data_IF_312727064312
#
_entry.id   IF_312727064312
#
_cell.length_a   1.000
_cell.length_b   1.000
_cell.length_c   1.000
_cell.angle_alpha   90.00
_cell.angle_beta   90.00
_cell.angle_gamma   90.00
#
_symmetry.space_group_name_H-M   'P 1'
#
loop_
_entity.id
_entity.type
_entity.pdbx_description
1 polymer ?
#
# COMPACT_ATOMS: atom_id res chain seq x y z
N UNK A 1 26.22 -24.80 -16.49
CA UNK A 1 24.78 -24.05 -17.15
C UNK A 1 23.99 -23.85 -15.39
N UNK A 2 24.59 -22.17 -15.35
CA UNK A 2 23.90 -22.13 -14.01
C UNK A 2 22.18 -21.82 -14.34
N UNK A 3 21.57 -22.44 -13.63
CA UNK A 3 19.59 -22.42 -13.64
C UNK A 3 19.15 -21.11 -13.02
N UNK A 4 19.19 -20.21 -13.50
CA UNK A 4 18.68 -19.14 -13.15
C UNK A 4 17.86 -19.30 -12.86
N UNK A 5 17.61 -19.18 -11.10
CA UNK A 5 16.16 -19.33 -9.92
C UNK A 5 15.24 -18.40 -11.13
N UNK A 6 14.12 -19.16 -11.02
CA UNK A 6 12.87 -17.72 -11.69
C UNK A 6 12.87 -16.74 -11.11
N UNK A 7 12.81 -15.75 -11.08
CA UNK A 7 12.99 -14.38 -10.65
C UNK A 7 11.24 -14.12 -9.99
N UNK A 8 11.21 -14.10 -8.49
CA UNK A 8 10.00 -14.08 -8.11
C UNK A 8 9.26 -13.27 -9.43
N UNK A 9 8.09 -13.40 -9.45
CA UNK A 9 6.79 -12.59 -10.53
C UNK A 9 6.28 -11.57 -10.01
N UNK A 10 7.24 -10.37 -10.09
CA UNK A 10 6.90 -8.96 -9.66
C UNK A 10 5.69 -8.80 -9.72
N UNK A 11 4.95 -8.50 -9.16
CA UNK A 11 3.88 -7.81 -9.66
C UNK A 11 3.44 -6.00 -9.81
N UNK A 12 2.97 -5.27 -10.55
CA UNK A 12 3.05 -3.96 -11.16
C UNK A 12 1.25 -3.59 -10.63
N UNK A 13 0.90 -2.63 -9.96
CA UNK A 13 0.03 -2.54 -9.59
C UNK A 13 -0.30 -0.91 -10.04
N UNK A 14 -1.33 -0.06 -10.21
CA UNK A 14 -1.43 1.26 -10.55
C UNK A 14 -3.41 1.36 -10.57
N UNK A 15 -3.01 2.57 -10.01
CA UNK A 15 -4.49 3.08 -9.86
C UNK A 15 -4.57 4.60 -10.03
N UNK A 16 -5.69 4.53 -10.97
CA UNK A 16 -6.33 6.38 -11.62
C UNK A 16 -7.55 6.35 -10.99
N UNK A 17 -8.17 7.66 -11.94
CA UNK A 17 -9.32 8.03 -11.31
C UNK A 17 -10.31 6.89 -11.85
N UNK A 18 -9.71 6.45 -13.41
CA UNK A 18 -10.75 5.67 -14.38
C UNK A 18 -10.75 3.83 -14.09
N UNK A 19 -9.69 3.60 -13.84
CA UNK A 19 -9.31 2.09 -13.73
C UNK A 19 -8.20 1.98 -12.85
N UNK A 20 -8.14 0.47 -12.48
CA UNK A 20 -7.05 -0.42 -11.79
C UNK A 20 -6.30 -1.16 -12.28
N UNK A 21 -4.97 -1.01 -12.89
CA UNK A 21 -4.51 -1.98 -13.70
C UNK A 21 -3.47 -2.89 -12.72
N UNK A 22 -3.41 -4.03 -13.40
CA UNK A 22 -2.55 -5.39 -12.63
C UNK A 22 -1.75 -5.28 -13.70
N UNK A 23 -0.56 -5.45 -13.53
CA UNK A 23 0.51 -6.14 -14.30
C UNK A 23 1.34 -7.05 -14.08
N UNK A 24 1.99 -7.93 -14.74
CA UNK A 24 3.29 -8.96 -13.77
C UNK A 24 4.68 -8.07 -15.08
N UNK A 25 4.09 -7.07 -16.01
CA UNK A 25 5.21 -6.12 -16.21
C UNK A 25 5.47 -4.42 -15.48
N UNK A 26 6.35 -3.39 -15.64
CA UNK A 26 6.19 -2.23 -15.15
C UNK A 26 5.45 -1.03 -15.66
N UNK A 27 4.53 -0.73 -15.50
CA UNK A 27 3.68 0.21 -16.11
C UNK A 27 4.01 1.53 -15.99
N UNK A 28 3.46 1.77 -17.02
CA UNK A 28 3.75 3.32 -17.87
C UNK A 28 2.64 4.46 -17.94
N UNK A 29 2.62 5.62 -17.35
CA UNK A 29 1.88 6.47 -17.73
C UNK A 29 1.64 7.18 -18.82
N UNK A 30 0.41 7.05 -19.55
CA UNK A 30 -0.26 8.01 -20.78
C UNK A 30 -0.20 9.56 -20.25
N UNK A 31 -0.56 10.09 -19.22
CA UNK A 31 -0.39 11.43 -19.20
C UNK A 31 0.04 11.72 -17.80
N UNK A 32 0.39 12.74 -17.43
CA UNK A 32 0.61 13.37 -15.89
C UNK A 32 1.76 12.41 -15.39
N UNK A 33 2.36 12.62 -14.29
CA UNK A 33 3.41 11.60 -13.46
C UNK A 33 2.64 10.55 -12.28
N UNK A 34 3.79 10.04 -12.01
CA UNK A 34 3.25 9.08 -10.54
C UNK A 34 4.32 8.86 -10.02
N UNK A 35 3.87 8.48 -8.68
CA UNK A 35 4.91 7.80 -7.54
C UNK A 35 4.57 6.34 -7.45
N UNK A 36 5.87 5.75 -7.48
CA UNK A 36 6.10 4.29 -7.50
C UNK A 36 6.38 4.23 -6.05
N UNK A 37 5.51 3.39 -5.37
CA UNK A 37 6.16 2.71 -4.12
C UNK A 37 6.54 1.33 -4.50
N UNK A 38 7.26 0.31 -3.99
CA UNK A 38 7.78 -1.05 -3.50
C UNK A 38 7.33 -1.65 -2.39
N UNK A 39 7.08 -2.61 -2.35
CA UNK A 39 6.28 -3.47 -1.55
C UNK A 39 6.42 -4.97 -1.19
N UNK A 40 7.58 -5.49 -1.05
CA UNK A 40 8.17 -6.56 -1.42
C UNK A 40 8.34 -6.92 -2.69
N UNK A 41 7.49 -7.85 -3.41
CA UNK A 41 7.43 -8.81 -4.79
C UNK A 41 6.52 -7.51 -5.54
N UNK A 42 5.49 -6.43 -4.36
CA UNK A 42 4.51 -5.68 -5.57
C UNK A 42 5.07 -4.46 -5.73
N UNK A 43 4.88 -3.58 -6.93
CA UNK A 43 5.31 -2.16 -7.36
C UNK A 43 4.11 -1.87 -7.64
N UNK A 44 3.33 -0.45 -6.44
CA UNK A 44 2.56 0.34 -6.93
C UNK A 44 2.61 1.56 -7.35
N UNK A 45 1.63 1.99 -8.53
CA UNK A 45 2.41 3.46 -9.20
C UNK A 45 1.00 3.88 -8.90
N UNK A 46 1.47 4.85 -7.87
CA UNK A 46 0.11 6.01 -7.31
C UNK A 46 0.39 7.32 -8.99
N UNK A 47 -0.48 7.50 -9.32
CA UNK A 47 -0.94 8.97 -9.99
C UNK A 47 -0.81 10.01 -8.99
N UNK A 48 0.14 11.06 -9.12
CA UNK A 48 0.74 12.27 -8.35
C UNK A 48 -0.49 13.17 -8.83
N UNK A 49 -1.01 13.82 -7.76
CA UNK A 49 -1.55 14.75 -7.96
C UNK A 49 -1.17 16.24 -8.79
N UNK A 50 -2.26 16.62 -9.99
CA UNK A 50 -1.56 17.62 -10.59
C UNK A 50 -1.03 19.14 -9.57
N UNK A 51 -0.32 19.63 -10.51
CA UNK A 51 0.60 20.52 -9.35
C UNK A 51 -0.42 21.65 -9.40
N UNK A 52 -1.61 22.03 -9.83
CA UNK A 52 -2.58 23.08 -9.83
C UNK A 52 -2.04 24.27 -10.21
N UNK A 53 -0.88 24.19 -10.87
CA UNK A 53 -0.28 25.84 -11.71
C UNK A 53 -0.50 25.83 -13.15
N UNK A 54 -1.43 27.42 -12.67
CA UNK A 54 -1.97 27.60 -14.23
C UNK A 54 -0.76 27.31 -15.55
N UNK A 55 -1.70 27.48 -16.32
CA UNK A 55 -0.72 28.20 -17.65
C UNK A 55 0.08 29.09 -17.66
N UNK A 56 -0.22 30.36 -16.69
CA UNK A 56 0.05 31.64 -16.41
C UNK A 56 1.47 31.29 -15.87
N UNK A 57 1.36 30.29 -14.82
CA UNK A 57 2.16 30.36 -14.06
C UNK A 57 3.40 29.37 -14.51
N UNK A 58 3.14 28.17 -15.69
CA UNK A 58 4.25 27.66 -16.09
C UNK A 58 4.81 28.79 -16.96
N UNK A 59 4.20 29.50 -18.07
CA UNK A 59 4.73 30.35 -18.75
C UNK A 59 5.72 31.24 -18.16
N UNK A 60 5.75 32.38 -17.06
CA UNK A 60 6.28 33.15 -16.19
C UNK A 60 7.21 32.32 -15.90
N UNK A 61 7.24 30.85 -15.23
CA UNK A 61 8.77 30.39 -14.47
C UNK A 61 9.61 30.35 -15.60
N UNK A 62 9.20 29.45 -17.03
CA UNK A 62 9.64 28.98 -17.91
C UNK A 62 10.88 30.21 -18.59
N UNK A 63 9.89 31.47 -18.68
CA UNK A 63 10.63 32.88 -19.09
C UNK A 63 11.62 33.44 -18.10
N UNK A 64 10.89 33.17 -17.00
CA UNK A 64 12.26 33.83 -15.74
C UNK A 64 13.21 32.86 -16.30
N UNK A 65 13.47 31.37 -16.13
CA UNK A 65 14.60 30.47 -16.84
C UNK A 65 15.15 31.06 -17.55
N UNK A 66 14.19 31.22 -18.51
CA UNK A 66 14.88 31.77 -20.32
C UNK A 66 16.00 33.16 -19.79
N UNK A 67 15.17 34.25 -19.29
CA UNK A 67 15.92 35.09 -19.15
C UNK A 67 17.22 35.04 -18.08
N UNK A 68 17.39 34.37 -17.10
CA UNK A 68 18.40 33.62 -16.26
C UNK A 68 19.35 33.35 -17.16
N UNK A 69 19.16 32.11 -18.19
CA UNK A 69 19.55 31.50 -19.42
C UNK A 69 20.59 32.07 -20.03
N UNK A 70 20.10 33.39 -20.67
CA UNK A 70 20.50 34.35 -21.40
C UNK A 70 21.36 35.14 -20.98
N UNK A 71 21.53 35.29 -19.78
CA UNK A 71 22.74 36.15 -19.07
C UNK A 71 23.59 34.79 -19.07
N UNK A 72 23.51 33.63 -18.71
CA UNK A 72 24.63 32.87 -18.69
C UNK A 72 25.06 32.69 -20.00
N UNK A 73 24.38 32.62 -21.11
CA UNK A 73 25.18 32.53 -22.23
C UNK A 73 25.80 33.42 -23.07
N UNK A 74 25.40 34.89 -22.52
CA UNK A 74 26.25 35.84 -22.38
C UNK A 74 27.53 35.99 -21.62
N UNK A 75 27.50 35.52 -20.84
CA UNK A 75 28.77 35.38 -19.85
C UNK A 75 29.79 34.20 -20.15
N UNK A 76 29.17 33.10 -21.07
CA UNK A 76 30.01 31.91 -21.76
C UNK A 76 30.35 32.19 -22.71
N UNK A 77 30.09 33.21 -23.56
CA UNK A 77 30.51 34.05 -24.62
C UNK A 77 31.39 34.87 -23.89
N UNK A 78 31.50 35.38 -23.35
CA UNK A 78 32.95 36.04 -22.91
C UNK A 78 34.28 34.83 -22.47
N UNK A 79 33.65 33.76 -22.24
CA UNK A 79 34.85 32.53 -21.91
C UNK A 79 35.37 31.90 -23.12
N UNK A 80 34.84 32.42 -24.53
CA UNK A 80 35.26 31.77 -25.41
C UNK A 80 34.14 30.42 -26.01
N UNK A 81 33.25 30.28 -25.02
CA UNK A 81 32.26 29.23 -25.63
C UNK A 81 31.84 29.46 -27.13
N UNK A 82 31.17 28.62 -27.75
CA UNK A 82 31.11 28.44 -29.15
C UNK A 82 29.27 29.17 -29.02
N UNK A 83 28.85 30.24 -28.68
CA UNK A 83 27.65 30.57 -28.43
C UNK A 83 25.91 29.58 -29.26
N UNK A 84 26.33 28.81 -30.23
CA UNK A 84 25.68 28.09 -30.50
C UNK A 84 25.75 26.83 -29.58
N UNK A 85 26.57 26.50 -28.70
CA UNK A 85 26.40 25.31 -27.58
C UNK A 85 26.08 25.69 -26.78
N UNK A 86 26.10 26.97 -26.53
CA UNK A 86 25.23 27.55 -25.00
C UNK A 86 23.94 27.90 -25.14
N UNK A 87 23.55 28.23 -26.15
CA UNK A 87 22.09 28.47 -26.87
C UNK A 87 21.43 27.09 -27.03
N UNK A 88 22.16 26.45 -27.60
CA UNK A 88 21.31 24.92 -27.91
C UNK A 88 20.93 24.61 -26.35
N UNK A 89 22.24 24.25 -25.54
CA UNK A 89 21.94 23.82 -24.13
C UNK A 89 20.76 24.42 -23.22
N UNK A 90 20.97 26.14 -23.49
CA UNK A 90 19.92 26.42 -22.73
C UNK A 90 18.37 26.43 -23.02
N UNK A 91 18.00 26.28 -24.60
CA UNK A 91 16.88 26.36 -25.21
C UNK A 91 16.23 24.49 -25.08
N UNK A 92 17.02 23.80 -25.00
CA UNK A 92 16.95 22.55 -24.62
C UNK A 92 16.52 22.46 -23.23
N UNK A 93 17.24 23.18 -22.35
CA UNK A 93 16.70 22.87 -20.82
C UNK A 93 15.36 23.74 -20.72
N UNK A 94 15.31 24.63 -21.15
CA UNK A 94 13.91 25.80 -21.06
C UNK A 94 12.51 24.48 -21.81
N UNK A 95 13.03 24.09 -23.00
CA UNK A 95 11.97 22.90 -23.21
C UNK A 95 11.84 22.04 -22.76
N UNK A 96 12.80 21.02 -21.99
CA UNK A 96 12.63 20.24 -20.82
C UNK A 96 12.04 20.78 -19.60
N UNK A 97 12.44 21.69 -18.74
CA UNK A 97 11.61 22.07 -17.88
C UNK A 97 10.16 22.65 -18.33
N UNK A 98 9.89 23.15 -19.28
CA UNK A 98 8.45 23.45 -19.99
C UNK A 98 7.87 22.30 -20.11
N UNK A 99 8.15 21.37 -20.79
CA UNK A 99 7.43 19.89 -21.05
C UNK A 99 7.77 19.41 -19.38
N UNK A 100 8.44 19.30 -18.65
CA UNK A 100 8.10 18.52 -17.05
C UNK A 100 6.87 19.14 -16.74
N UNK A 101 7.06 20.88 -16.71
CA UNK A 101 5.59 21.33 -16.06
C UNK A 101 4.41 21.07 -16.66
N UNK A 102 4.60 20.84 -18.02
CA UNK A 102 3.42 20.31 -18.65
C UNK A 102 2.70 19.20 -18.23
N UNK A 103 3.84 18.10 -18.25
CA UNK A 103 3.23 17.29 -17.83
C UNK A 103 3.00 16.66 -16.27
N UNK A 104 3.41 17.93 -15.45
CA UNK A 104 2.73 17.95 -14.21
C UNK A 104 1.88 18.43 -13.43
N UNK A 105 1.41 18.92 -14.73
CA UNK A 105 0.03 19.49 -14.94
C UNK A 105 -0.96 18.92 -14.89
N UNK A 106 -1.31 17.79 -15.95
CA UNK A 106 -1.83 16.76 -16.18
C UNK A 106 -2.61 16.05 -15.11
N UNK A 107 -3.94 16.15 -15.28
CA UNK A 107 -4.21 14.75 -14.32
C UNK A 107 -3.67 13.61 -14.76
N UNK A 108 -3.06 12.51 -14.10
CA UNK A 108 -2.25 11.09 -14.12
C UNK A 108 -3.15 9.88 -14.71
N UNK A 109 -2.94 9.57 -15.85
CA UNK A 109 -3.71 8.21 -16.52
C UNK A 109 -2.59 7.29 -16.46
N UNK A 110 -3.25 5.60 -16.45
CA UNK A 110 -2.36 4.97 -16.47
C UNK A 110 -2.56 4.84 -18.36
N UNK A 111 -1.36 4.30 -18.83
CA UNK A 111 -1.38 3.35 -20.16
C UNK A 111 -2.09 2.12 -19.87
N UNK A 112 -3.02 1.89 -20.86
CA UNK A 112 -3.35 0.31 -20.92
C UNK A 112 -2.41 -0.77 -21.32
N UNK A 113 -2.45 -1.72 -20.78
CA UNK A 113 -1.02 -2.47 -20.79
C UNK A 113 -1.83 -3.26 -22.21
N UNK A 114 -0.27 -3.56 -23.09
CA UNK A 114 -0.90 -4.97 -24.32
C UNK A 114 -0.21 -6.43 -24.06
N UNK A 115 0.41 -6.29 -22.57
CA UNK A 115 1.16 -7.88 -22.38
C UNK A 115 0.05 -8.29 -21.89
N UNK A 116 0.29 -10.01 -21.76
CA UNK A 116 -0.42 -11.21 -21.48
C UNK A 116 -0.64 -10.71 -20.25
N UNK A 117 -1.79 -11.43 -19.21
CA UNK A 117 -1.62 -11.71 -17.96
C UNK A 117 -1.62 -9.89 -17.50
N UNK A 118 -2.19 -9.03 -18.53
CA UNK A 118 -2.35 -7.60 -17.75
C UNK A 118 -3.92 -7.81 -17.43
N UNK A 119 -4.20 -6.81 -16.35
CA UNK A 119 -6.11 -7.25 -15.86
C UNK A 119 -6.13 -5.47 -16.05
N UNK A 120 -7.17 -5.30 -16.19
CA UNK A 120 -7.85 -3.67 -16.51
C UNK A 120 -9.06 -3.70 -15.42
N UNK A 121 -9.07 -2.96 -14.42
CA UNK A 121 -10.03 -3.26 -13.49
C UNK A 121 -11.05 -2.15 -13.68
N UNK A 122 -12.34 -1.92 -14.16
CA UNK A 122 -12.91 -0.29 -14.30
C UNK A 122 -14.09 -0.15 -13.12
N UNK A 123 -15.09 -0.75 -13.41
CA UNK A 123 -16.15 -1.23 -12.53
C UNK A 123 -15.56 -1.12 -10.71
N UNK A 124 -16.29 -0.12 -10.37
CA UNK A 124 -15.91 1.01 -9.02
C UNK A 124 -16.14 -0.05 -8.01
N UNK A 125 -16.91 -0.86 -8.16
CA UNK A 125 -17.23 -2.21 -6.92
C UNK A 125 -15.97 -3.59 -6.91
N UNK A 126 -15.76 -3.50 -8.21
CA UNK A 126 -14.15 -4.30 -8.12
C UNK A 126 -12.82 -3.41 -7.70
N UNK A 127 -13.00 -2.31 -8.55
CA UNK A 127 -11.48 -1.14 -8.24
C UNK A 127 -11.55 -1.07 -6.36
N UNK A 128 -12.74 -0.98 -5.64
CA UNK A 128 -13.09 -1.21 -4.32
C UNK A 128 -12.70 -2.24 -3.72
N UNK A 129 -12.90 -3.26 -4.20
CA UNK A 129 -12.44 -4.90 -3.97
C UNK A 129 -10.77 -5.03 -3.74
N UNK A 130 -10.57 -4.52 -4.83
CA UNK A 130 -9.18 -4.77 -5.40
C UNK A 130 -8.49 -3.99 -4.40
N UNK A 131 -8.85 -3.06 -4.23
CA UNK A 131 -7.75 -1.50 -3.37
C UNK A 131 -8.07 -2.14 -1.66
N UNK A 132 -8.66 -2.70 -1.59
CA UNK A 132 -9.19 -3.21 0.10
C UNK A 132 -7.95 -4.67 0.07
N UNK A 133 -8.15 -5.56 -0.64
CA UNK A 133 -7.08 -6.12 -0.47
C UNK A 133 -5.43 -6.05 -1.01
N UNK A 134 -5.40 -4.83 -1.74
CA UNK A 134 -4.25 -4.31 -1.68
C UNK A 134 -3.16 -3.88 -0.16
N UNK A 135 -4.34 -3.00 0.58
CA UNK A 135 -4.29 -2.46 1.44
C UNK A 135 -4.00 -3.17 2.87
N UNK A 136 -4.80 -4.66 3.00
CA UNK A 136 -4.45 -5.55 3.76
C UNK A 136 -3.41 -6.06 3.23
N UNK A 137 -3.07 -6.15 2.11
CA UNK A 137 -1.77 -7.09 1.54
C UNK A 137 -0.53 -6.02 2.12
N UNK A 138 -0.49 -4.42 2.02
CA UNK A 138 0.17 -4.08 2.74
C UNK A 138 0.57 -4.01 3.94
N UNK A 139 -0.56 -4.13 4.71
CA UNK A 139 -0.48 -4.59 6.49
C UNK A 139 0.12 -5.72 6.97
N UNK A 140 -0.12 -6.57 6.20
CA UNK A 140 0.59 -8.29 5.95
C UNK A 140 1.85 -7.72 5.72
N UNK A 141 2.18 -7.26 4.80
CA UNK A 141 3.60 -7.04 4.34
C UNK A 141 5.08 -6.16 5.52
N UNK A 142 3.80 -5.54 6.21
CA UNK A 142 5.03 -4.87 7.43
C UNK A 142 5.07 -5.07 8.54
N UNK A 143 4.17 -6.73 9.05
CA UNK A 143 4.39 -7.74 9.80
C UNK A 143 5.53 -8.50 10.10
N UNK A 144 5.83 -8.69 8.73
CA UNK A 144 7.11 -9.68 8.06
C UNK A 144 8.22 -9.44 9.08
N UNK A 145 9.07 -8.23 8.76
CA UNK A 145 10.20 -8.15 10.00
C UNK A 145 10.03 -8.70 11.09
N UNK A 146 9.00 -8.28 11.71
CA UNK A 146 8.93 -9.10 13.23
C UNK A 146 8.59 -10.57 13.15
N UNK A 147 8.32 -11.08 11.69
CA UNK A 147 7.75 -12.40 11.90
C UNK A 147 8.84 -13.37 11.26
N UNK A 148 10.14 -13.04 10.69
CA UNK A 148 11.38 -13.38 10.45
C UNK A 148 12.12 -14.83 10.43
N UNK A 149 11.96 -15.14 11.82
CA UNK A 149 12.46 -16.13 12.27
C UNK A 149 11.34 -17.38 12.26
N UNK A 150 10.48 -17.17 11.88
CA UNK A 150 9.42 -18.23 12.10
C UNK A 150 8.45 -18.31 10.92
N UNK A 151 8.54 -17.34 9.58
CA UNK A 151 8.29 -17.59 8.64
C UNK A 151 9.44 -17.34 7.08
N UNK A 152 9.19 -17.42 6.47
CA UNK A 152 10.37 -17.44 5.14
C UNK A 152 9.10 -16.11 4.24
N UNK A 153 9.62 -15.36 4.85
CA UNK A 153 8.81 -13.90 4.49
C UNK A 153 9.31 -14.03 2.97
N UNK A 154 10.25 -14.46 2.06
CA UNK A 154 10.06 -14.46 0.55
C UNK A 154 9.42 -15.40 0.10
N UNK A 155 8.85 -16.55 0.29
CA UNK A 155 7.98 -17.35 0.10
C UNK A 155 6.56 -16.57 0.47
N UNK A 156 6.66 -16.37 1.64
CA UNK A 156 5.23 -15.74 1.94
C UNK A 156 5.01 -14.39 1.07
N UNK A 157 6.12 -13.43 0.60
CA UNK A 157 5.33 -12.77 -0.86
C UNK A 157 5.26 -13.01 -1.98
N UNK A 158 5.75 -14.33 -2.39
CA UNK A 158 5.52 -15.16 -3.69
C UNK A 158 4.04 -15.63 -3.74
N UNK A 159 3.56 -15.81 -2.33
CA UNK A 159 2.13 -16.49 -2.38
C UNK A 159 1.00 -15.49 -1.97
N UNK A 160 1.28 -14.21 -1.54
CA UNK A 160 0.59 -12.84 -1.47
C UNK A 160 0.78 -12.04 -3.00
N UNK A 161 1.40 -12.16 -3.40
CA UNK A 161 1.77 -11.50 -4.40
C UNK A 161 0.88 -12.39 -5.68
N UNK A 162 1.13 -13.92 -5.64
CA UNK A 162 0.03 -14.59 -6.30
C UNK A 162 -1.39 -14.45 -6.20
N UNK A 163 -1.91 -14.70 -5.00
CA UNK A 163 -3.15 -14.47 -4.64
C UNK A 163 -3.31 -12.96 -4.98
N UNK A 164 -2.72 -11.90 -5.24
CA UNK A 164 -2.93 -10.57 -5.59
C UNK A 164 -3.31 -10.80 -7.20
N UNK A 165 -2.54 -11.44 -7.71
CA UNK A 165 -2.96 -11.41 -9.13
C UNK A 165 -3.85 -12.57 -9.78
N UNK A 166 -4.58 -13.64 -8.95
CA UNK A 166 -5.41 -14.25 -9.04
C UNK A 166 -6.54 -13.93 -8.62
N UNK A 167 -6.80 -12.69 -7.47
CA UNK A 167 -8.03 -11.85 -7.43
C UNK A 167 -7.85 -11.28 -8.57
N UNK A 168 -7.32 -10.22 -9.20
CA UNK A 168 -7.27 -9.33 -10.62
C UNK A 168 -7.95 -9.95 -11.32
N UNK A 169 -7.31 -11.19 -11.95
CA UNK A 169 -7.77 -12.14 -12.76
C UNK A 169 -9.57 -12.65 -12.88
N UNK A 170 -9.73 -13.06 -11.38
CA UNK A 170 -10.44 -13.03 -10.82
C UNK A 170 -11.74 -12.20 -11.31
N UNK A 171 -11.30 -10.99 -10.55
CA UNK A 171 -12.41 -9.81 -10.54
C UNK A 171 -12.37 -8.95 -12.04
N UNK A 172 -11.18 -9.40 -13.09
CA UNK A 172 -11.35 -9.00 -14.26
C UNK A 172 -12.35 -9.47 -15.24
N UNK A 173 -12.72 -11.18 -15.21
CA UNK A 173 -13.32 -11.98 -15.85
C UNK A 173 -14.77 -12.05 -14.93
N UNK A 174 -15.08 -11.34 -13.63
CA UNK A 174 -16.40 -10.79 -13.10
C UNK A 174 -16.71 -9.70 -13.77
N UNK A 175 -15.95 -8.99 -14.12
CA UNK A 175 -16.36 -7.54 -14.93
C UNK A 175 -17.06 -8.04 -16.30
N UNK A 176 -16.54 -8.79 -17.16
CA UNK A 176 -16.51 -9.23 -18.44
C UNK A 176 -17.95 -10.19 -18.18
N UNK A 177 -18.39 -10.97 -17.05
CA UNK A 177 -19.82 -11.76 -16.52
C UNK A 177 -20.56 -10.59 -16.82
N UNK A 178 -20.49 -9.60 -16.09
CA UNK A 178 -21.25 -8.44 -15.94
C UNK A 178 -21.78 -7.71 -16.95
N UNK A 179 -20.82 -7.51 -18.14
CA UNK A 179 -21.66 -6.82 -19.47
C UNK A 179 -22.13 -7.76 -20.12
N UNK A 180 -21.61 -9.19 -20.21
CA UNK A 180 -22.57 -9.93 -20.71
C UNK A 180 -23.86 -10.50 -20.26
N UNK A 181 -23.96 -10.29 -19.13
CA UNK A 181 -25.25 -10.45 -18.43
C UNK A 181 -26.07 -8.82 -19.00
N UNK A 182 -25.60 -7.65 -18.58
CA UNK A 182 -26.08 -6.46 -19.27
C UNK A 182 -26.48 -6.57 -20.33
N UNK A 183 -25.88 -6.99 -21.23
CA UNK A 183 -26.35 -7.02 -22.92
C UNK A 183 -27.15 -8.45 -23.06
N UNK A 184 -27.33 -9.71 -22.31
CA UNK A 184 -28.32 -10.67 -22.61
C UNK A 184 -29.59 -9.76 -22.17
N UNK A 185 -29.75 -8.95 -20.76
CA UNK A 185 -30.87 -8.44 -19.85
C UNK A 185 -31.53 -7.09 -20.82
N UNK A 186 -30.74 -6.67 -21.61
CA UNK A 186 -31.24 -5.49 -23.15
C UNK A 186 -31.57 -6.25 -23.69
N UNK A 187 -30.86 -7.76 -24.31
CA UNK A 187 -31.55 -7.97 -25.54
C UNK A 187 -32.88 -8.92 -25.07
N UNK A 188 -33.21 -9.12 -24.06
CA UNK A 188 -34.49 -10.03 -23.54
C UNK A 188 -35.45 -8.28 -23.64
N UNK A 189 -34.96 -7.35 -23.52
CA UNK A 189 -36.09 -6.23 -23.90
C UNK A 189 -36.60 -5.76 -24.41
N UNK A 190 -36.09 -6.45 -25.85
CA UNK A 190 -36.39 -6.26 -27.27
C UNK A 190 -37.78 -6.79 -27.88
N UNK A 191 -38.11 -7.29 -26.33
CA UNK A 191 -40.01 -8.03 -27.26
C UNK A 191 -40.14 -9.07 -27.97
N UNK A 192 -39.06 -10.18 -27.46
CA UNK A 192 -39.45 -11.25 -28.81
C UNK A 192 -40.30 -12.42 -27.69
N UNK A 193 -41.61 -13.14 -28.90
CA UNK A 193 -42.31 -13.72 -28.78
C UNK A 193 -41.78 -14.73 -27.52
N UNK A 194 -42.24 -15.17 -26.16
CA UNK A 194 -41.91 -15.45 -25.12
C UNK A 194 -41.97 -16.97 -25.47
N UNK A 195 -42.79 -17.96 -26.55
CA UNK A 195 -42.54 -19.10 -26.97
C UNK A 195 -41.69 -19.53 -27.94
N UNK A 196 -41.07 -17.96 -28.83
CA UNK A 196 -40.10 -18.46 -29.77
C UNK A 196 -38.13 -19.12 -29.50
N UNK A 197 -38.06 -19.83 -30.17
CA UNK A 197 -36.97 -20.71 -29.67
C UNK A 197 -35.67 -19.73 -29.29
N UNK A 198 -35.78 -18.60 -30.34
CA UNK A 198 -34.91 -17.25 -29.75
C UNK A 198 -35.22 -17.13 -27.98
N UNK A 199 -36.12 -17.06 -27.80
CA UNK A 199 -36.25 -16.62 -26.27
C UNK A 199 -36.09 -17.83 -25.22
N UNK A 200 -36.74 -18.87 -25.85
CA UNK A 200 -35.85 -19.69 -25.13
C UNK A 200 -34.45 -20.08 -24.45
N UNK A 201 -33.80 -19.77 -25.70
CA UNK A 201 -32.50 -20.10 -25.70
C UNK A 201 -31.54 -18.84 -25.48
N UNK A 202 -32.42 -17.14 -25.00
CA UNK A 202 -31.79 -16.26 -24.23
C UNK A 202 -31.63 -16.56 -22.85
N UNK A 203 -33.08 -17.37 -22.48
CA UNK A 203 -33.54 -17.53 -21.13
C UNK A 203 -32.73 -18.47 -20.50
N UNK A 204 -32.04 -19.81 -21.16
CA UNK A 204 -30.80 -20.62 -20.92
C UNK A 204 -29.33 -20.05 -20.59
N UNK A 205 -29.28 -19.23 -21.68
CA UNK A 205 -28.18 -18.59 -21.88
C UNK A 205 -27.67 -17.39 -20.45
N UNK A 206 -29.00 -16.95 -19.96
CA UNK A 206 -29.03 -15.68 -19.02
C UNK A 206 -28.88 -16.57 -17.81
N UNK A 207 -29.56 -17.76 -17.13
CA UNK A 207 -29.62 -19.09 -16.41
C UNK A 207 -27.79 -19.36 -16.17
N UNK A 208 -27.26 -19.20 -17.46
CA UNK A 208 -26.16 -19.86 -17.24
C UNK A 208 -24.86 -18.93 -17.14
N UNK A 209 -25.47 -17.64 -17.37
CA UNK A 209 -24.25 -16.44 -16.81
C UNK A 209 -24.62 -16.08 -15.42
N UNK A 210 -25.19 -16.52 -14.93
CA UNK A 210 -25.77 -15.90 -13.81
C UNK A 210 -25.42 -17.27 -12.63
N UNK A 211 -25.52 -18.21 -13.23
CA UNK A 211 -24.44 -19.55 -12.18
C UNK A 211 -22.63 -18.86 -12.32
N UNK A 212 -22.35 -18.77 -13.70
CA UNK A 212 -21.00 -18.25 -13.97
C UNK A 212 -20.72 -16.71 -12.80
N UNK A 213 -21.68 -16.21 -12.81
CA UNK A 213 -21.45 -14.68 -12.14
C UNK A 213 -21.67 -15.49 -10.64
N UNK A 214 -22.40 -16.21 -10.17
CA UNK A 214 -22.22 -16.97 -8.74
C UNK A 214 -20.65 -17.27 -8.34
N UNK A 215 -20.29 -18.67 -9.21
CA UNK A 215 -19.32 -19.14 -8.64
C UNK A 215 -17.97 -18.26 -8.80
N UNK A 216 -17.92 -17.25 -9.48
CA UNK A 216 -16.80 -15.92 -9.80
C UNK A 216 -17.00 -15.19 -8.53
N UNK A 217 -17.85 -15.27 -8.15
CA UNK A 217 -18.27 -14.26 -6.96
C UNK A 217 -17.67 -15.31 -5.26
N UNK A 218 -17.90 -16.31 -5.39
CA UNK A 218 -17.42 -17.46 -4.32
C UNK A 218 -16.10 -17.51 -4.50
N UNK A 219 -15.14 -17.24 -5.72
CA UNK A 219 -14.06 -17.50 -5.27
C UNK A 219 -13.25 -15.92 -5.50
N UNK A 220 -13.91 -15.08 -5.58
CA UNK A 220 -12.87 -14.01 -5.65
C UNK A 220 -13.26 -13.50 -3.91
N UNK A 221 -14.18 -13.82 -3.33
CA UNK A 221 -14.74 -13.68 -1.58
C UNK A 221 -13.83 -14.62 -1.15
N UNK A 222 -13.54 -15.73 -1.60
CA UNK A 222 -12.67 -16.86 -1.28
C UNK A 222 -11.12 -15.92 -0.78
N UNK A 223 -10.21 -15.95 -1.74
CA UNK A 223 -9.03 -15.02 -1.94
C UNK A 223 -9.23 -14.39 -1.23
N UNK A 224 -10.20 -12.63 -0.94
CA UNK A 224 -10.28 -11.94 -0.34
C UNK A 224 -10.00 -13.06 1.28
N UNK A 225 -11.02 -13.60 2.14
CA UNK A 225 -10.92 -14.24 2.71
C UNK A 225 -9.50 -14.52 3.78
N UNK A 226 -9.01 -15.29 2.60
CA UNK A 226 -7.66 -15.79 2.85
C UNK A 226 -6.39 -14.93 3.10
N UNK A 227 -6.48 -13.63 2.45
CA UNK A 227 -5.69 -12.43 2.12
C UNK A 227 -6.05 -11.83 3.60
N UNK A 228 -7.19 -12.05 4.22
CA UNK A 228 -7.32 -11.21 5.59
C UNK A 228 -7.35 -11.99 6.97
N UNK A 229 -7.58 -12.92 6.32
CA UNK A 229 -7.18 -13.87 7.13
C UNK A 229 -5.40 -13.90 7.87
N UNK A 230 -4.77 -13.76 6.68
CA UNK A 230 -3.22 -14.21 6.55
C UNK A 230 -2.73 -12.83 7.43
N UNK A 231 -3.49 -11.51 7.32
CA UNK A 231 -3.23 -10.31 7.84
C UNK A 231 -3.85 -10.19 9.64
N UNK A 232 -4.94 -10.90 9.56
CA UNK A 232 -5.33 -11.26 11.41
C UNK A 232 -4.43 -12.19 11.74
N UNK A 233 -3.90 -13.22 11.33
CA UNK A 233 -2.93 -14.33 12.08
C UNK A 233 -1.68 -13.77 11.95
N UNK A 234 -1.32 -12.98 11.55
CA UNK A 234 0.41 -12.63 11.62
C UNK A 234 0.19 -11.22 12.65
N UNK A 235 -1.01 -10.06 12.28
CA UNK A 235 -1.27 -8.66 13.73
C UNK A 235 -1.02 -9.79 14.89
N UNK A 236 -2.29 -10.98 15.18
CA UNK A 236 -2.28 -11.69 15.92
C UNK A 236 -1.23 -12.30 16.96
N UNK A 237 -0.11 -12.77 16.11
CA UNK A 237 1.19 -13.13 16.70
C UNK A 237 2.12 -12.30 17.11
N UNK A 238 2.18 -10.79 16.28
CA UNK A 238 2.94 -10.30 16.38
C UNK A 238 2.47 -9.42 17.78
N UNK A 239 0.93 -9.64 18.21
CA UNK A 239 0.73 -8.98 19.58
C UNK A 239 1.05 -10.25 21.19
N UNK A 240 0.51 -11.54 21.02
CA UNK A 240 1.39 -12.54 21.36
C UNK A 240 2.70 -12.51 21.73
N UNK A 241 3.44 -12.31 20.64
CA UNK A 241 4.80 -12.18 21.38
C UNK A 241 4.93 -10.80 22.07
N UNK A 242 4.53 -9.81 21.68
CA UNK A 242 4.78 -8.31 22.63
C UNK A 242 4.58 -8.77 24.10
N UNK A 243 3.12 -9.72 24.39
CA UNK A 243 2.67 -10.43 25.52
C UNK A 243 3.67 -11.46 26.25
N UNK A 244 3.99 -11.88 25.92
CA UNK A 244 5.15 -12.47 25.68
C UNK A 244 6.66 -12.01 26.38
N UNK A 245 7.54 -11.36 25.50
CA UNK A 245 7.88 -10.59 25.73
C UNK A 245 7.78 -9.48 27.62
N UNK A 246 6.88 -9.00 27.40
CA UNK A 246 6.55 -7.92 28.52
C UNK A 246 6.01 -8.79 29.82
N UNK A 247 5.74 -10.40 29.66
CA UNK A 247 5.62 -11.36 30.73
C UNK A 247 6.93 -11.88 31.22
N UNK A 248 7.80 -12.14 30.40
CA UNK A 248 9.32 -12.58 30.53
C UNK A 248 9.84 -11.16 31.61
N UNK A 249 9.56 -9.90 30.83
CA UNK A 249 10.09 -8.42 31.25
C UNK A 249 9.90 -8.68 33.00
N UNK A 250 8.60 -8.86 32.61
CA UNK A 250 7.72 -8.42 34.48
C UNK A 250 8.38 -9.68 35.27
N UNK A 251 8.36 -11.20 34.99
CA UNK A 251 9.20 -12.18 35.35
C UNK A 251 10.51 -11.93 36.18
N UNK A 252 11.66 -10.94 35.08
CA UNK A 252 12.40 -10.94 35.63
C UNK A 252 13.04 -9.93 36.57
N UNK A 253 12.22 -8.53 36.47
CA UNK A 253 12.10 -7.67 37.05
C UNK A 253 11.23 -8.14 38.91
N UNK A 254 10.14 -8.89 38.89
CA UNK A 254 10.32 -9.46 39.79
C UNK A 254 11.20 -10.46 40.57
N UNK A 255 12.04 -11.14 39.74
CA UNK A 255 12.76 -12.12 40.06
C UNK A 255 14.23 -11.19 40.75
N UNK A 256 14.57 -10.09 40.47
CA UNK A 256 15.21 -9.36 40.35
C UNK A 256 15.07 -8.18 41.96
N UNK A 257 13.60 -8.20 42.25
CA UNK A 257 13.32 -7.44 43.28
C UNK A 257 12.95 -8.71 44.69
N UNK A 258 13.33 -9.76 44.41
CA UNK A 258 12.90 -10.91 45.14
C UNK A 258 14.09 -11.08 45.36
N UNK A 259 15.35 -11.14 44.65
CA UNK A 259 17.24 -11.78 44.93
C UNK A 259 17.81 -10.37 45.66
N UNK A 260 17.14 -9.43 45.65
CA UNK A 260 17.85 -8.10 46.37
C UNK A 260 17.48 -8.61 47.92
N UNK A 261 16.47 -9.06 48.17
CA UNK A 261 16.16 -9.33 49.61
C UNK A 261 14.99 -8.41 49.62
N UNK A 262 14.42 -8.69 50.63
CA UNK A 262 13.42 -7.95 51.78
C UNK A 262 14.59 -7.63 52.52
N UNK A 263 15.09 -5.71 52.73
CA UNK A 263 15.89 -5.82 53.50
C UNK A 263 15.47 -6.21 54.54
N UNK A 264 15.93 -6.61 55.58
CA UNK A 264 15.32 -7.20 56.33
C UNK A 264 15.54 -6.21 57.62
N UNK A 265 14.79 -4.94 57.94
CA UNK A 265 14.67 -4.12 58.24
C UNK A 265 14.01 -4.19 59.83
N UNK A 266 14.82 -4.84 60.41
CA UNK A 266 14.65 -5.04 61.73
C UNK A 266 14.22 -3.68 62.86
N UNK A 267 14.10 -2.30 61.90
CA UNK A 267 14.20 -1.38 62.32
C UNK A 267 12.65 -0.94 62.80
N UNK A 268 11.60 -2.01 62.79
CA UNK A 268 10.70 -2.19 62.81
C UNK A 268 10.26 -1.82 64.64
N UNK A 269 10.79 -2.50 65.00
CA UNK A 269 10.82 -3.28 66.65
C UNK A 269 11.51 -1.87 67.16
N UNK A 270 12.78 -2.23 66.17
CA UNK A 270 13.90 -0.88 67.15
C UNK A 270 13.40 0.73 67.09
N UNK A 271 12.50 0.87 66.25
CA UNK A 271 11.59 2.28 65.99
C UNK A 271 10.56 2.32 67.26
N UNK A 272 9.96 1.41 67.33
CA UNK A 272 8.87 1.38 68.37
C UNK A 272 9.75 1.44 69.91
N UNK A 273 10.74 1.27 69.81
CA UNK A 273 11.72 1.17 71.44
C UNK A 273 12.02 2.32 70.89
N UNK A 274 12.48 3.13 70.27
CA UNK A 274 12.72 4.20 70.66
C UNK A 274 12.02 5.39 70.74
N UNK A 275 10.82 5.08 69.94
CA UNK A 275 9.65 6.19 70.57
C UNK A 275 8.80 5.44 72.17
N UNK A 276 9.16 4.66 72.27
CA UNK A 276 8.79 4.22 73.73
C UNK A 276 9.49 4.67 74.63
N UNK A 277 11.02 4.65 74.51
CA UNK A 277 11.32 5.52 75.48
C UNK A 277 11.98 6.79 75.30
N UNK A 278 11.55 7.78 74.10
CA UNK A 278 11.44 8.89 74.20
C UNK A 278 10.28 9.51 74.73
N UNK A 279 8.96 8.52 74.87
CA UNK A 279 7.47 8.98 75.07
C UNK A 279 7.94 8.63 77.25
N UNK A 280 8.60 7.77 77.53
CA UNK A 280 8.62 7.55 78.74
C UNK A 280 9.92 8.42 79.51
N UNK A 281 10.48 9.18 78.71
CA UNK A 281 11.62 10.19 79.16
C UNK A 281 11.35 11.34 79.34
N UNK A 282 9.81 11.81 78.25
CA UNK A 282 9.04 13.24 78.69
C UNK A 282 8.00 12.86 79.52
N UNK A 283 7.52 11.80 80.09
CA UNK A 283 6.67 11.27 81.44
C UNK A 283 7.91 11.94 82.70
N UNK A 284 9.01 11.30 82.79
CA UNK A 284 9.62 11.25 83.61
C UNK A 284 10.22 13.57 84.09
N UNK A 285 9.96 13.83 82.50
CA UNK A 285 10.52 15.02 82.69
C UNK A 285 9.26 16.01 83.14
N UNK A 286 8.10 15.35 82.76
CA UNK A 286 6.85 15.54 83.46
C UNK A 286 6.66 15.66 84.59
N UNK A 287 7.10 14.59 85.77
CA UNK A 287 6.64 14.35 87.16
C UNK A 287 7.72 14.91 87.65
N UNK A 288 8.87 15.49 87.02
CA UNK A 288 10.37 16.24 88.07
C UNK A 288 9.69 17.71 88.09
N UNK A 289 8.85 18.02 87.40
CA UNK A 289 8.30 19.43 87.90
C UNK A 289 7.21 19.45 88.22
#
# INVERSE_FOLDING_TARGET
MAVTAPRARELYIGADHEKTVVSAYPLRMRTGRARRYRFGSVTEVVPRTPSGRTREQRIKVSSELALVLLVVCAVLTLVDVPWAVAASGSLALVAFVAARQARAAKVGTLALPREEGAFVLHAEQERAAFGRAVATARRVRRTWPALHHMVDAAEADRSLTAALGELAATLSRRQQIRRLRDELYDAAGHGLPGESPAAMALTEQRTRVEELWQVSGADANRILASIHAAAVAGENLIHEQRVHETAREAELAISRLTATGTPTTNAGPELAERTAAVIAAYRELAAAN
#
